data_IF_454247650784
#
_entry.id   IF_454247650784
#
_cell.length_a   1.000
_cell.length_b   1.000
_cell.length_c   1.000
_cell.angle_alpha   90.00
_cell.angle_beta   90.00
_cell.angle_gamma   90.00
#
_symmetry.space_group_name_H-M   'P 1'
#
loop_
_entity.id
_entity.type
_entity.pdbx_description
1 polymer ?
#
# COMPACT_ATOMS: atom_id res chain seq x y z
N UNK A 1 20.24 -9.01 -3.08
CA UNK A 1 19.23 -7.78 -3.71
C UNK A 1 18.00 -7.37 -2.59
N UNK A 2 17.42 -6.26 -2.48
CA UNK A 2 15.92 -7.05 -1.77
C UNK A 2 14.33 -6.82 -2.89
N UNK A 3 15.14 -6.29 -4.14
CA UNK A 3 13.84 -6.47 -5.20
C UNK A 3 13.14 -5.34 -5.15
N UNK A 4 13.04 -4.04 -4.85
CA UNK A 4 12.31 -3.12 -3.83
C UNK A 4 11.55 -2.72 -5.71
N UNK A 5 10.34 -2.64 -5.53
CA UNK A 5 9.31 -2.36 -6.58
C UNK A 5 8.42 -1.89 -5.94
N UNK A 6 7.54 -0.99 -6.77
CA UNK A 6 6.16 -0.27 -6.69
C UNK A 6 5.06 -1.26 -6.73
N UNK A 7 4.48 -2.00 -5.70
CA UNK A 7 3.35 -2.67 -5.80
C UNK A 7 2.18 -1.84 -6.11
N UNK A 8 1.81 -1.27 -5.30
CA UNK A 8 0.26 -0.05 -5.34
C UNK A 8 0.12 1.06 -4.84
N UNK A 9 -0.59 1.85 -5.27
CA UNK A 9 -0.42 3.36 -4.47
C UNK A 9 -2.19 3.10 -3.89
N UNK A 10 -2.56 3.26 -2.62
CA UNK A 10 -4.10 3.60 -1.83
C UNK A 10 -3.99 4.75 -1.90
N UNK A 11 -4.98 5.07 -2.73
CA UNK A 11 -6.05 6.57 -1.91
C UNK A 11 -6.94 6.34 -1.12
N UNK A 12 -6.96 7.41 0.09
CA UNK A 12 -7.91 7.34 1.04
C UNK A 12 -9.16 8.32 0.81
N UNK A 13 -10.60 8.13 0.87
CA UNK A 13 -11.58 8.67 0.62
C UNK A 13 -12.57 8.65 1.86
N UNK A 14 -13.99 9.55 1.82
CA UNK A 14 -14.81 9.01 2.63
C UNK A 14 -15.71 8.38 3.21
N UNK A 15 -15.84 8.05 2.18
CA UNK A 15 -17.17 7.27 1.65
C UNK A 15 -17.09 5.75 0.16
N UNK A 16 -17.92 5.02 0.18
CA UNK A 16 -17.94 4.02 -0.80
C UNK A 16 -18.38 5.02 -2.29
N UNK A 17 -19.35 6.09 -2.03
CA UNK A 17 -19.72 6.55 -3.10
C UNK A 17 -18.56 7.54 -3.68
N UNK A 18 -17.75 8.14 -2.92
CA UNK A 18 -16.86 9.07 -3.12
C UNK A 18 -15.36 8.30 -3.71
N UNK A 19 -15.65 6.53 -3.30
CA UNK A 19 -14.18 6.27 -3.60
C UNK A 19 -14.70 5.07 -5.15
N UNK A 20 -16.49 5.09 -5.30
CA UNK A 20 -16.05 4.76 -6.44
C UNK A 20 -16.21 5.64 -7.90
N UNK A 21 -16.46 7.29 -7.66
CA UNK A 21 -16.13 8.26 -8.53
C UNK A 21 -14.72 8.69 -8.80
N UNK A 22 -13.67 8.26 -7.97
CA UNK A 22 -12.08 8.17 -7.96
C UNK A 22 -11.97 7.28 -8.37
N UNK A 23 -12.60 5.68 -8.45
CA UNK A 23 -11.77 4.72 -9.53
C UNK A 23 -12.42 4.91 -10.97
N UNK A 24 -13.73 5.06 -10.91
CA UNK A 24 -14.12 5.36 -12.58
C UNK A 24 -13.41 6.14 -13.11
N UNK A 25 -12.74 7.53 -12.29
CA UNK A 25 -12.15 8.56 -12.91
C UNK A 25 -10.77 8.13 -13.68
N UNK A 26 -10.13 7.86 -12.42
CA UNK A 26 -8.96 6.85 -13.43
C UNK A 26 -8.98 5.78 -13.98
N UNK A 27 -9.36 5.05 -13.55
CA UNK A 27 -10.41 3.61 -14.46
C UNK A 27 -10.53 4.18 -16.42
N UNK A 28 -11.18 5.15 -16.27
CA UNK A 28 -11.69 5.73 -17.69
C UNK A 28 -10.93 6.73 -18.32
N UNK A 29 -9.41 7.52 -17.22
CA UNK A 29 -8.73 7.99 -17.86
C UNK A 29 -7.95 7.34 -18.55
N UNK A 30 -7.24 6.19 -17.80
CA UNK A 30 -5.96 5.35 -18.02
C UNK A 30 -6.45 4.52 -18.91
N UNK A 31 -7.87 4.20 -18.84
CA UNK A 31 -8.40 2.98 -19.69
C UNK A 31 -7.90 1.49 -18.91
N UNK A 32 -8.12 1.39 -17.29
CA UNK A 32 -8.16 0.70 -16.67
C UNK A 32 -9.31 0.35 -16.08
N UNK A 33 -9.26 -1.32 -16.10
CA UNK A 33 -10.47 -2.15 -15.62
C UNK A 33 -10.55 -0.97 -13.71
N UNK A 34 -11.96 -1.13 -13.54
CA UNK A 34 -12.53 -1.00 -11.91
C UNK A 34 -12.80 -2.35 -11.48
N UNK A 35 -12.27 -2.85 -10.17
CA UNK A 35 -13.04 -4.14 -9.52
C UNK A 35 -13.43 -3.57 -8.56
N UNK A 36 -14.45 -3.80 -8.12
CA UNK A 36 -14.89 -3.12 -6.44
C UNK A 36 -14.76 -4.39 -5.65
N UNK A 37 -13.89 -4.25 -4.45
CA UNK A 37 -13.89 -4.83 -3.37
C UNK A 37 -14.42 -5.11 -2.43
N UNK A 38 -14.30 -5.53 -1.18
CA UNK A 38 -14.58 -5.29 0.29
C UNK A 38 -14.58 -4.01 0.74
N UNK A 39 -13.69 -3.79 1.15
CA UNK A 39 -13.11 -2.68 1.85
C UNK A 39 -12.52 -1.53 0.77
N UNK A 40 -12.47 -1.80 -0.64
CA UNK A 40 -11.25 -0.47 -1.23
C UNK A 40 -11.96 -0.96 -2.55
N UNK A 41 -11.76 -0.66 -3.86
CA UNK A 41 -12.03 -0.44 -5.48
C UNK A 41 -10.49 -0.60 -5.70
N UNK A 42 -10.37 -1.70 -6.24
CA UNK A 42 -9.16 -1.44 -7.05
C UNK A 42 -9.41 -1.04 -8.73
N UNK A 43 -8.19 -0.24 -9.34
CA UNK A 43 -7.98 -0.21 -10.56
C UNK A 43 -7.01 -0.71 -11.27
N UNK A 44 -7.23 -0.84 -12.47
CA UNK A 44 -6.21 -1.98 -13.20
C UNK A 44 -5.96 -3.48 -12.44
N UNK A 45 -4.13 -3.97 -12.29
CA UNK A 45 -4.10 -5.44 -11.89
C UNK A 45 -3.69 -4.81 -10.53
N UNK A 46 -4.72 -4.03 -9.49
CA UNK A 46 -4.31 -3.79 -8.25
C UNK A 46 -3.26 -2.49 -8.17
N UNK A 47 -3.15 -1.40 -9.33
CA UNK A 47 -1.78 -0.78 -9.14
C UNK A 47 -2.43 0.30 -8.26
N UNK A 48 -3.58 0.65 -8.44
CA UNK A 48 -4.20 1.95 -7.36
C UNK A 48 -5.48 0.65 -6.18
N UNK A 49 -5.57 1.07 -5.27
CA UNK A 49 -6.52 0.68 -4.48
C UNK A 49 -7.32 2.31 -4.04
N UNK A 50 -8.37 2.34 -4.07
CA UNK A 50 -8.95 3.05 -3.56
C UNK A 50 -9.77 3.10 -2.61
N UNK A 51 -9.74 3.60 -1.26
CA UNK A 51 -10.23 2.84 0.05
C UNK A 51 -11.20 3.56 0.53
N UNK A 52 -12.31 2.93 0.74
CA UNK A 52 -13.64 3.40 0.45
C UNK A 52 -13.60 4.02 2.12
N UNK A 53 -13.09 4.18 2.76
CA UNK A 53 -12.87 4.82 4.01
C UNK A 53 -11.19 4.80 4.63
N UNK A 54 -10.92 5.99 5.27
CA UNK A 54 -9.48 6.51 5.62
C UNK A 54 -8.78 5.03 5.73
N UNK A 55 -8.11 4.93 5.48
CA UNK A 55 -6.39 3.75 6.03
C UNK A 55 -6.02 4.74 6.48
N UNK A 56 -4.44 3.91 6.56
CA UNK A 56 -3.38 3.92 7.40
C UNK A 56 -2.86 5.22 6.08
N UNK A 57 -2.27 6.38 6.97
CA UNK A 57 -1.75 7.71 5.83
C UNK A 57 -3.06 8.63 5.67
N UNK A 58 -2.17 10.06 6.02
CA UNK A 58 -2.48 10.98 5.65
C UNK A 58 -3.61 10.99 4.23
N UNK A 59 -3.06 11.15 3.63
CA UNK A 59 -3.48 10.80 1.89
C UNK A 59 -3.89 9.22 1.14
N UNK A 60 -3.12 8.58 1.95
CA UNK A 60 -2.95 7.16 1.23
C UNK A 60 -1.82 6.05 1.50
N UNK A 61 -1.53 5.72 1.51
CA UNK A 61 -0.41 4.75 1.42
C UNK A 61 -0.10 4.10 0.42
N UNK A 62 1.42 3.54 0.34
CA UNK A 62 2.55 2.72 -0.78
C UNK A 62 2.81 1.57 -0.42
N UNK A 63 3.00 0.78 -1.46
CA UNK A 63 3.17 -0.89 -1.26
C UNK A 63 4.48 -0.69 -1.97
N UNK A 64 5.38 -0.94 -1.35
CA UNK A 64 6.81 -1.34 -2.03
C UNK A 64 6.97 -3.27 -1.50
N UNK A 65 6.73 -3.43 -3.27
CA UNK A 65 7.21 -5.19 -3.17
C UNK A 65 8.94 -5.62 -2.73
N UNK A 66 9.16 -6.46 -1.82
CA UNK A 66 10.24 -7.12 -1.90
C UNK A 66 10.67 -8.26 -1.68
N UNK A 67 11.73 -8.86 -1.92
CA UNK A 67 12.14 -10.42 -1.86
C UNK A 67 11.42 -10.99 -0.72
N UNK A 68 12.17 -10.49 0.24
CA UNK A 68 12.03 -10.69 2.00
C UNK A 68 12.18 -9.60 2.58
N UNK A 69 10.54 -9.68 3.53
CA UNK A 69 10.09 -8.10 4.28
C UNK A 69 11.46 -7.91 5.39
N UNK A 70 11.76 -9.25 6.04
CA UNK A 70 12.82 -9.33 7.16
C UNK A 70 13.94 -8.37 6.82
N UNK A 71 14.35 -8.90 6.04
CA UNK A 71 15.65 -8.31 5.04
C UNK A 71 15.62 -6.79 4.88
N UNK A 72 15.10 -6.49 4.26
CA UNK A 72 14.54 -5.62 3.99
C UNK A 72 14.59 -4.42 5.17
N UNK A 73 13.53 -4.70 6.15
CA UNK A 73 13.83 -4.21 7.39
C UNK A 73 15.11 -4.22 7.58
N UNK A 74 15.80 -4.72 7.81
CA UNK A 74 17.32 -5.14 8.18
C UNK A 74 18.03 -4.08 7.55
N UNK A 75 18.04 -3.58 6.27
CA UNK A 75 19.12 -2.91 5.41
C UNK A 75 18.61 -1.50 5.42
N UNK A 76 17.19 -1.55 5.42
CA UNK A 76 16.80 -0.20 5.20
C UNK A 76 16.73 0.53 6.95
N UNK A 77 16.70 -0.12 8.11
CA UNK A 77 16.52 0.54 9.19
C UNK A 77 18.32 0.63 9.04
N UNK A 78 19.12 0.34 8.37
CA UNK A 78 20.81 0.34 8.20
C UNK A 78 21.08 2.09 7.62
N UNK A 79 20.00 2.18 7.06
CA UNK A 79 19.80 3.31 6.68
C UNK A 79 19.05 4.62 6.69
N UNK A 80 18.39 4.42 8.20
CA UNK A 80 17.91 5.05 9.02
C UNK A 80 16.14 5.01 8.75
N UNK A 81 15.66 4.62 8.20
CA UNK A 81 14.54 4.08 8.18
C UNK A 81 13.77 3.40 9.46
N UNK A 82 12.95 4.31 10.52
CA UNK A 82 12.43 3.43 11.46
C UNK A 82 11.06 2.82 10.93
N UNK A 83 10.66 1.85 11.25
CA UNK A 83 9.86 0.80 11.10
C UNK A 83 8.43 0.72 12.43
N UNK A 84 7.23 0.49 12.34
CA UNK A 84 6.71 0.42 12.98
C UNK A 84 6.42 -1.23 13.44
N UNK A 85 7.28 -1.85 13.85
CA UNK A 85 7.26 -3.63 13.97
C UNK A 85 6.17 -4.09 14.85
N UNK A 86 5.29 -3.33 15.35
CA UNK A 86 3.89 -3.67 15.76
C UNK A 86 2.66 -3.70 14.66
N UNK A 87 3.23 -3.32 13.42
CA UNK A 87 2.26 -3.48 12.30
C UNK A 87 2.66 -5.00 11.31
N UNK A 88 4.07 -5.52 12.12
CA UNK A 88 4.06 -6.64 11.19
C UNK A 88 2.60 -7.61 11.26
N UNK A 89 3.07 -8.50 9.64
CA UNK A 89 1.87 -9.14 9.19
C UNK A 89 3.19 -10.44 8.76
N UNK A 90 2.33 -11.61 10.10
CA UNK A 90 2.92 -12.70 10.09
C UNK A 90 2.20 -13.97 9.06
N UNK A 91 2.49 -14.73 8.72
CA UNK A 91 1.78 -15.48 7.73
C UNK A 91 2.40 -17.02 7.67
N UNK A 92 2.13 -17.93 8.48
CA UNK A 92 2.98 -19.60 8.22
C UNK A 92 4.64 -19.20 8.50
N UNK A 93 4.82 -18.31 9.95
CA UNK A 93 5.86 -17.87 9.97
C UNK A 93 6.97 -16.92 9.35
N UNK A 94 6.30 -16.48 8.49
CA UNK A 94 6.69 -15.61 7.72
C UNK A 94 6.08 -13.93 7.79
N UNK A 95 7.23 -13.08 7.94
CA UNK A 95 6.51 -11.85 7.94
C UNK A 95 6.11 -11.38 6.51
N UNK A 96 5.30 -11.22 6.05
CA UNK A 96 4.39 -10.52 4.65
C UNK A 96 4.33 -9.43 4.56
N UNK A 97 4.24 -8.56 5.62
CA UNK A 97 4.08 -7.03 5.15
C UNK A 97 4.32 -5.89 6.97
N UNK A 98 5.38 -4.74 6.51
CA UNK A 98 5.37 -3.92 7.42
C UNK A 98 5.48 -2.59 7.78
N UNK A 99 4.82 -1.86 8.06
CA UNK A 99 5.05 -0.36 7.55
C UNK A 99 6.08 0.41 8.15
N UNK A 100 6.24 1.35 7.76
CA UNK A 100 7.45 2.63 8.22
C UNK A 100 6.40 2.83 9.05
N UNK A 101 7.26 3.41 10.67
CA UNK A 101 6.79 4.20 11.52
C UNK A 101 6.69 5.81 10.86
N UNK A 102 7.26 6.70 10.29
CA UNK A 102 6.47 7.80 9.65
C UNK A 102 5.86 8.07 8.14
N UNK A 103 5.29 8.90 8.05
CA UNK A 103 4.58 8.95 6.67
C UNK A 103 5.58 9.71 6.13
N UNK A 104 5.81 9.73 5.02
CA UNK A 104 6.41 10.61 3.68
C UNK A 104 5.22 10.97 2.67
N UNK A 105 5.61 12.69 2.98
CA UNK A 105 4.53 13.45 2.41
C UNK A 105 3.08 12.86 1.86
N UNK A 106 2.56 12.66 3.68
CA UNK A 106 1.24 12.25 3.89
C UNK A 106 1.10 10.81 3.23
N UNK A 107 1.83 9.98 2.81
CA UNK A 107 1.69 8.76 2.31
C UNK A 107 2.67 7.93 3.91
N UNK A 108 1.75 6.85 3.64
CA UNK A 108 1.95 5.73 5.10
C UNK A 108 2.78 4.83 3.76
N UNK A 109 3.72 4.34 4.25
CA UNK A 109 4.58 3.65 3.21
C UNK A 109 4.83 2.07 3.95
N UNK A 110 4.82 0.75 3.29
CA UNK A 110 4.98 -0.48 4.04
C UNK A 110 5.79 -1.61 2.77
N UNK A 111 6.01 -2.22 3.60
CA UNK A 111 7.05 -3.56 2.67
C UNK A 111 5.55 -4.23 2.60
N UNK A 112 5.86 -5.44 1.71
CA UNK A 112 5.13 -6.23 0.82
C UNK A 112 5.33 -7.15 0.53
N UNK A 113 5.34 -8.75 0.55
CA UNK A 113 5.90 -9.70 0.40
C UNK A 113 5.76 -9.76 -1.68
N UNK A 114 6.33 -10.03 -2.43
CA UNK A 114 6.34 -10.10 -3.56
C UNK A 114 6.01 -11.27 -4.28
#
# INVERSE_FOLDING_TARGET
>A
MLGLKLMHVGINTGNEEEAMKVANLIGGLLNMKVAPGNSSIFVGSKEFEIMKTPGRGTHGHIAIGCNNVDRAIYHLSQRGVKFDLDSKVVKNGKTIACYFADEIAGFAFHLVQA
#
